data_IF_713106248772
#
_entry.id   IF_713106248772
#
_cell.length_a   1.000
_cell.length_b   1.000
_cell.length_c   1.000
_cell.angle_alpha   90.00
_cell.angle_beta   90.00
_cell.angle_gamma   90.00
#
_symmetry.space_group_name_H-M   'P 1'
#
loop_
_entity.id
_entity.type
_entity.pdbx_description
1 polymer ?
#
# COMPACT_ATOMS: atom_id res chain seq x y z
N UNK A 1 -16.80 30.60 -1.69
CA UNK A 1 -16.18 30.57 -3.30
C UNK A 1 -15.53 31.86 -3.71
N UNK A 2 -15.08 33.12 -3.19
CA UNK A 2 -14.55 33.66 -3.95
C UNK A 2 -13.07 34.05 -2.98
N UNK A 3 -13.30 33.99 -1.47
CA UNK A 3 -12.24 33.22 -0.49
C UNK A 3 -11.38 32.07 -0.93
N UNK A 4 -12.16 31.40 -1.28
CA UNK A 4 -11.53 29.77 -1.24
C UNK A 4 -10.71 29.90 -2.94
N UNK A 5 -11.07 30.60 -3.97
CA UNK A 5 -10.19 31.09 -5.21
C UNK A 5 -8.66 32.08 -5.05
N UNK A 6 -9.07 32.96 -3.98
CA UNK A 6 -7.73 33.52 -3.31
C UNK A 6 -7.12 32.43 -2.98
N UNK A 7 -7.36 31.68 -2.08
CA UNK A 7 -6.64 30.47 -1.33
C UNK A 7 -5.86 29.84 -2.04
N UNK A 8 -6.48 29.27 -3.63
CA UNK A 8 -6.03 28.66 -4.22
C UNK A 8 -4.78 29.16 -5.08
N UNK A 9 -5.43 30.11 -5.76
CA UNK A 9 -4.38 31.41 -6.75
C UNK A 9 -3.13 31.44 -5.86
N UNK A 10 -3.21 32.26 -4.69
CA UNK A 10 -2.24 32.70 -3.48
C UNK A 10 -1.32 31.18 -3.24
N UNK A 11 -1.93 30.13 -2.98
CA UNK A 11 -0.88 28.80 -2.76
C UNK A 11 -0.65 28.27 -4.56
N UNK A 12 -0.74 28.57 -5.16
CA UNK A 12 -0.06 27.89 -6.25
C UNK A 12 0.97 29.16 -6.76
N UNK A 13 0.35 30.45 -6.66
CA UNK A 13 1.51 31.20 -7.05
C UNK A 13 2.91 31.37 -6.07
N UNK A 14 2.28 30.57 -4.68
CA UNK A 14 3.49 30.54 -3.25
C UNK A 14 4.33 29.33 -4.19
N UNK A 15 3.63 27.93 -4.52
CA UNK A 15 4.96 27.00 -4.87
C UNK A 15 5.75 27.37 -6.38
N UNK A 16 5.06 28.14 -7.15
CA UNK A 16 6.08 28.99 -8.30
C UNK A 16 7.40 30.07 -8.05
N UNK A 17 6.95 30.90 -6.70
CA UNK A 17 7.33 31.80 -6.25
C UNK A 17 8.59 30.88 -5.28
N UNK A 18 8.16 29.75 -4.56
CA UNK A 18 9.22 28.91 -3.73
C UNK A 18 10.35 28.38 -4.48
N UNK A 19 9.78 27.89 -5.87
CA UNK A 19 10.72 27.36 -6.55
C UNK A 19 11.74 28.21 -7.46
N UNK A 20 11.04 29.02 -7.71
CA UNK A 20 11.96 30.65 -8.97
C UNK A 20 12.97 30.87 -7.78
N UNK A 21 13.15 30.93 -6.15
CA UNK A 21 13.86 31.53 -5.00
C UNK A 21 14.54 30.21 -5.11
N UNK A 22 14.48 29.08 -4.84
CA UNK A 22 15.20 28.24 -4.65
C UNK A 22 16.51 28.15 -5.59
N UNK A 23 15.87 28.16 -7.22
CA UNK A 23 16.59 27.63 -8.59
C UNK A 23 17.70 28.85 -8.05
N UNK A 24 17.28 30.29 -7.75
CA UNK A 24 18.13 31.66 -7.90
C UNK A 24 19.11 31.35 -6.55
N UNK A 25 18.63 30.85 -5.82
CA UNK A 25 19.51 30.65 -4.36
C UNK A 25 20.59 29.61 -4.54
N UNK A 26 20.32 28.64 -5.40
CA UNK A 26 21.25 27.09 -5.59
C UNK A 26 22.18 27.78 -6.72
N UNK A 27 21.63 28.88 -7.46
CA UNK A 27 22.90 29.70 -8.43
C UNK A 27 23.47 30.22 -8.00
N UNK A 28 22.92 31.34 -6.61
CA UNK A 28 23.92 31.91 -5.84
C UNK A 28 24.70 31.44 -5.18
N UNK A 29 24.37 29.95 -4.00
CA UNK A 29 25.55 29.53 -3.56
C UNK A 29 26.64 28.53 -4.18
N UNK A 30 26.35 28.51 -5.63
CA UNK A 30 27.14 27.60 -6.72
C UNK A 30 28.37 28.29 -6.97
N UNK A 31 28.15 30.27 -6.79
CA UNK A 31 29.13 30.96 -6.90
C UNK A 31 30.06 31.21 -5.75
N UNK A 32 29.14 30.90 -4.59
CA UNK A 32 30.41 31.06 -3.86
C UNK A 32 30.79 29.74 -2.81
N UNK A 33 30.66 28.72 -3.68
CA UNK A 33 31.31 27.19 -3.83
C UNK A 33 31.11 26.42 -2.43
N UNK A 34 29.77 26.86 -1.78
CA UNK A 34 29.42 26.22 -0.48
C UNK A 34 28.06 25.16 -1.04
N UNK A 35 29.24 23.60 -1.07
CA UNK A 35 28.30 22.49 -1.46
C UNK A 35 27.35 22.10 -0.49
N UNK A 36 27.72 22.16 0.37
CA UNK A 36 26.64 22.12 1.83
C UNK A 36 25.80 22.76 2.06
N UNK A 37 25.94 24.11 2.31
CA UNK A 37 24.87 25.36 2.16
C UNK A 37 23.60 24.81 0.26
N UNK A 38 24.04 24.68 -0.46
CA UNK A 38 23.81 24.40 -2.02
C UNK A 38 22.33 22.92 -1.68
N UNK A 39 23.06 22.03 -0.86
CA UNK A 39 22.26 20.70 -0.97
C UNK A 39 21.47 20.96 0.13
N UNK A 40 21.67 21.44 1.50
CA UNK A 40 20.69 22.19 2.50
C UNK A 40 19.55 22.82 1.77
N UNK A 41 19.70 23.69 0.85
CA UNK A 41 18.99 24.68 0.60
C UNK A 41 18.22 24.03 -0.71
N UNK A 42 18.98 23.01 -1.72
CA UNK A 42 18.13 22.39 -2.67
C UNK A 42 16.51 21.84 -1.82
N UNK A 43 17.35 20.64 -0.74
CA UNK A 43 16.52 19.92 -0.24
C UNK A 43 15.50 21.17 0.95
N UNK A 44 15.87 21.98 1.41
CA UNK A 44 14.65 22.88 2.14
C UNK A 44 13.59 23.21 0.94
N UNK A 45 13.97 23.60 -0.44
CA UNK A 45 12.98 23.66 -1.06
C UNK A 45 12.15 22.58 -1.86
N UNK A 46 12.85 21.54 -1.38
CA UNK A 46 11.82 20.35 -2.02
C UNK A 46 10.75 20.09 -1.15
N UNK A 47 11.64 19.80 -0.12
CA UNK A 47 10.34 19.95 1.33
C UNK A 47 9.70 20.84 1.12
N UNK A 48 9.43 22.50 1.18
CA UNK A 48 8.73 23.27 0.77
C UNK A 48 7.63 23.16 0.15
N UNK A 49 7.96 22.66 -1.36
CA UNK A 49 7.06 22.86 -2.51
C UNK A 49 6.24 21.68 -2.26
N UNK A 50 7.00 20.17 -1.55
CA UNK A 50 5.67 19.04 -0.84
C UNK A 50 4.77 19.56 0.23
N UNK A 51 4.93 20.32 0.96
CA UNK A 51 4.24 20.98 1.67
C UNK A 51 3.04 21.68 1.25
N UNK A 52 3.59 22.89 0.63
CA UNK A 52 2.22 23.75 0.52
C UNK A 52 1.72 22.38 -0.71
N UNK A 53 2.29 21.93 -1.82
CA UNK A 53 1.42 21.10 -2.98
C UNK A 53 0.26 20.25 -1.71
N UNK A 54 1.00 19.58 -0.93
CA UNK A 54 -0.29 18.99 0.20
C UNK A 54 -1.53 19.79 0.89
N UNK A 55 -0.86 21.16 0.87
CA UNK A 55 -1.78 22.14 1.46
C UNK A 55 -3.11 22.52 0.49
N UNK A 56 -2.61 22.33 -0.94
CA UNK A 56 -2.95 22.77 -1.59
C UNK A 56 -4.23 22.08 -1.98
N UNK A 57 -3.82 20.92 -1.80
CA UNK A 57 -5.19 19.37 -2.19
C UNK A 57 -5.88 19.70 -0.98
N UNK A 58 -5.46 19.89 0.15
CA UNK A 58 -6.21 20.22 1.32
C UNK A 58 -7.37 21.27 0.79
N UNK A 59 -6.48 22.50 0.51
CA UNK A 59 -7.56 23.30 0.20
C UNK A 59 -8.93 22.79 -0.65
N UNK A 60 -8.08 22.54 -2.01
CA UNK A 60 -9.01 22.06 -3.09
C UNK A 60 -10.34 20.69 -2.33
N UNK A 61 -9.60 19.65 -1.73
CA UNK A 61 -10.79 19.11 -1.20
C UNK A 61 -11.77 19.97 -0.01
N UNK A 62 -11.75 21.00 0.63
CA UNK A 62 -12.79 21.40 1.17
C UNK A 62 -12.71 21.25 2.77
N UNK A 63 -11.32 20.70 2.74
CA UNK A 63 -11.16 20.10 4.49
C UNK A 63 -10.38 21.48 5.22
N UNK A 64 -10.06 21.53 6.43
CA UNK A 64 -9.74 22.32 7.31
C UNK A 64 -8.02 22.25 7.12
N UNK A 65 -7.40 23.07 7.04
CA UNK A 65 -6.04 22.66 7.06
C UNK A 65 -5.70 22.67 8.50
N UNK A 66 -6.09 23.49 9.64
CA UNK A 66 -5.74 23.20 11.20
C UNK A 66 -5.81 21.71 10.95
N UNK A 67 -6.93 20.84 11.10
CA UNK A 67 -6.99 19.20 11.00
C UNK A 67 -6.06 18.63 10.10
N UNK A 68 -5.50 19.13 9.10
CA UNK A 68 -4.75 18.49 8.31
C UNK A 68 -3.40 18.70 8.39
N UNK A 69 -2.85 19.39 9.54
CA UNK A 69 -1.45 20.23 9.74
C UNK A 69 -0.13 18.60 9.62
N UNK A 70 -0.85 18.22 10.24
CA UNK A 70 0.15 16.56 10.28
C UNK A 70 0.26 15.87 9.00
N UNK A 71 -0.79 15.96 8.25
CA UNK A 71 -0.38 15.10 6.63
C UNK A 71 0.33 16.00 6.33
N UNK A 72 -0.14 17.87 6.14
CA UNK A 72 0.73 19.02 5.23
C UNK A 72 2.36 18.78 5.47
N UNK A 73 2.56 18.36 7.36
CA UNK A 73 3.90 17.47 7.67
C UNK A 73 4.65 16.75 7.37
N UNK A 74 3.80 15.68 7.37
CA UNK A 74 4.46 14.65 6.73
C UNK A 74 4.89 14.56 5.10
N UNK A 75 3.72 15.19 4.09
CA UNK A 75 4.72 15.25 2.88
C UNK A 75 5.59 16.10 2.68
N UNK A 76 5.80 17.26 3.89
CA UNK A 76 7.37 18.01 3.83
C UNK A 76 8.16 17.35 4.49
N UNK A 77 7.84 16.20 5.41
CA UNK A 77 9.15 15.63 5.75
C UNK A 77 9.59 14.70 4.77
N UNK A 78 8.58 13.65 4.36
CA UNK A 78 8.62 12.80 2.91
C UNK A 78 9.24 13.39 1.57
N UNK A 79 9.22 14.64 1.51
CA UNK A 79 9.72 15.12 0.22
C UNK A 79 10.88 15.44 0.48
N UNK A 80 11.51 15.60 2.08
CA UNK A 80 12.83 15.59 2.55
C UNK A 80 13.53 14.65 2.73
N UNK A 81 13.29 13.33 2.63
CA UNK A 81 13.39 12.09 2.77
C UNK A 81 14.00 11.67 1.52
N UNK A 82 13.02 12.18 0.43
CA UNK A 82 13.72 11.60 -0.66
C UNK A 82 15.03 12.54 -1.21
N UNK A 83 15.51 13.37 -0.42
CA UNK A 83 16.85 13.61 -1.02
C UNK A 83 18.03 13.01 0.34
N UNK A 84 17.48 12.43 1.22
CA UNK A 84 18.59 11.80 1.49
C UNK A 84 19.08 10.18 0.90
N UNK A 85 18.39 9.99 0.03
CA UNK A 85 18.85 8.84 -1.16
C UNK A 85 20.63 9.26 -1.44
N UNK A 86 20.67 10.74 -1.69
CA UNK A 86 22.07 11.32 -2.50
C UNK A 86 23.47 10.77 -1.24
N UNK A 87 22.49 11.20 0.11
CA UNK A 87 23.72 11.04 1.09
C UNK A 87 23.64 9.84 1.40
N UNK A 88 22.98 8.58 1.60
CA UNK A 88 23.20 7.46 1.79
C UNK A 88 23.64 6.55 0.61
N UNK A 89 23.77 6.98 -0.97
CA UNK A 89 24.24 6.41 -2.17
C UNK A 89 25.91 7.18 -1.72
N UNK A 90 26.37 8.68 -1.36
CA UNK A 90 27.61 8.41 -0.98
C UNK A 90 28.34 8.06 0.09
N UNK A 91 27.64 7.04 1.06
CA UNK A 91 28.45 6.28 1.96
C UNK A 91 28.06 4.88 1.90
N UNK A 92 27.55 4.21 0.84
CA UNK A 92 27.34 2.43 0.48
C UNK A 92 28.34 2.44 -0.52
N UNK A 93 30.11 2.35 -0.04
CA UNK A 93 30.73 1.60 -1.03
C UNK A 93 30.81 0.06 -0.71
N UNK A 94 30.26 -0.89 -0.24
CA UNK A 94 30.68 -1.75 0.10
C UNK A 94 29.56 -3.28 0.23
N UNK A 95 28.35 -2.89 -0.01
CA UNK A 95 27.21 -3.49 -0.08
C UNK A 95 26.13 -3.69 -1.20
N UNK A 96 26.83 -2.69 -1.98
CA UNK A 96 26.54 -2.37 -3.58
C UNK A 96 27.01 -3.09 -4.76
N UNK A 97 27.10 -4.28 -4.62
CA UNK A 97 27.99 -5.63 -5.25
C UNK A 97 26.67 -6.87 -5.90
N UNK A 98 25.94 -7.09 -4.61
CA UNK A 98 24.93 -8.16 -5.44
C UNK A 98 23.78 -7.65 -6.49
N UNK A 99 23.11 -6.62 -6.23
CA UNK A 99 21.79 -6.41 -6.47
C UNK A 99 21.82 -5.29 -7.90
N UNK A 100 23.05 -4.87 -8.28
CA UNK A 100 23.91 -3.93 -8.87
C UNK A 100 24.28 -4.89 -10.23
N UNK A 101 24.89 -5.56 -9.68
CA UNK A 101 24.83 -6.37 -11.08
C UNK A 101 23.72 -7.06 -12.29
N UNK A 102 22.71 -6.63 -11.44
CA UNK A 102 21.61 -7.38 -12.66
C UNK A 102 21.36 -5.75 -13.15
N UNK A 103 21.64 -4.64 -12.90
CA UNK A 103 20.93 -3.30 -13.47
C UNK A 103 22.61 -2.51 -14.47
N UNK A 104 23.81 -3.45 -14.25
CA UNK A 104 24.64 -2.72 -14.84
C UNK A 104 24.82 -2.83 -16.11
N UNK A 105 24.75 -3.88 -16.88
CA UNK A 105 24.35 -4.39 -18.16
C UNK A 105 23.17 -4.07 -19.03
N UNK A 106 22.50 -2.68 -19.12
CA UNK A 106 21.45 -1.65 -19.37
C UNK A 106 22.34 -0.69 -19.44
N UNK A 107 23.56 -0.45 -20.02
CA UNK A 107 24.73 0.48 -20.77
C UNK A 107 24.17 1.89 -20.87
N UNK A 108 24.97 2.30 -19.94
CA UNK A 108 25.63 4.04 -20.28
C UNK A 108 25.27 4.66 -19.53
N UNK A 109 25.14 5.34 -18.45
CA UNK A 109 24.83 6.42 -18.12
C UNK A 109 25.17 6.63 -16.58
N UNK A 110 25.73 7.89 -16.01
CA UNK A 110 26.11 7.94 -14.44
C UNK A 110 25.15 7.64 -13.52
N UNK A 111 25.18 6.75 -13.05
CA UNK A 111 24.56 6.68 -11.74
C UNK A 111 23.86 7.70 -11.03
N UNK A 112 22.47 7.48 -11.20
CA UNK A 112 21.18 8.30 -10.12
C UNK A 112 20.96 7.20 -9.28
N UNK A 113 20.54 8.15 -8.17
CA UNK A 113 19.88 7.33 -6.95
C UNK A 113 18.62 6.64 -7.26
N UNK A 114 18.40 5.51 -5.93
CA UNK A 114 17.51 4.93 -6.40
C UNK A 114 15.78 5.42 -6.49
N UNK A 115 15.59 6.46 -5.34
CA UNK A 115 14.90 6.73 -5.22
C UNK A 115 13.94 7.62 -5.84
N UNK A 116 14.70 8.67 -7.15
CA UNK A 116 14.36 9.43 -8.45
C UNK A 116 14.18 8.34 -9.24
N UNK A 117 13.94 7.35 -9.35
CA UNK A 117 13.27 6.60 -9.90
C UNK A 117 12.01 7.07 -9.94
N UNK A 118 10.72 7.56 -10.89
CA UNK A 118 9.81 7.93 -10.06
C UNK A 118 8.69 6.56 -10.51
N UNK A 119 9.16 5.63 -11.82
CA UNK A 119 8.26 3.85 -11.00
C UNK A 119 8.40 3.64 -9.98
N UNK A 120 9.27 3.94 -9.17
CA UNK A 120 9.59 3.51 -7.56
C UNK A 120 7.89 3.98 -6.95
N UNK A 121 7.55 4.95 -6.68
CA UNK A 121 6.29 5.84 -5.74
C UNK A 121 5.42 5.92 -6.90
N UNK A 122 4.91 5.23 -8.32
CA UNK A 122 4.13 5.03 -8.36
C UNK A 122 3.83 3.96 -8.11
N UNK A 123 4.46 3.00 -8.28
CA UNK A 123 4.26 1.50 -7.97
C UNK A 123 4.01 1.21 -6.34
N UNK A 124 4.49 1.93 -5.65
CA UNK A 124 4.60 1.93 -4.58
C UNK A 124 3.39 2.38 -3.68
N UNK A 125 2.27 3.32 -4.29
CA UNK A 125 0.92 4.14 -4.18
C UNK A 125 0.46 3.67 -4.88
N UNK A 126 0.39 2.69 -5.80
CA UNK A 126 -0.75 2.48 -6.32
C UNK A 126 -1.07 0.45 -5.36
N UNK A 127 0.30 -0.22 -5.03
CA UNK A 127 0.22 -0.91 -4.11
C UNK A 127 -0.54 -0.70 -2.75
N UNK A 128 -0.17 0.64 -2.29
CA UNK A 128 -1.13 0.93 -1.00
C UNK A 128 -2.39 1.15 -1.41
N UNK A 129 -3.24 1.84 -2.48
CA UNK A 129 -4.47 2.01 -2.72
C UNK A 129 -5.63 0.89 -3.30
N UNK A 130 -4.29 -0.26 -4.01
CA UNK A 130 -5.06 -1.84 -3.41
C UNK A 130 -5.31 -2.20 -2.44
N UNK A 131 -4.19 -1.91 -1.52
CA UNK A 131 -4.59 -2.35 0.00
C UNK A 131 -5.21 -2.08 0.65
N UNK A 132 -5.70 -0.54 0.72
CA UNK A 132 -6.75 0.16 0.99
C UNK A 132 -7.80 -0.09 0.29
N UNK A 133 -8.32 -0.58 -0.68
CA UNK A 133 -9.75 -1.27 -1.14
C UNK A 133 -9.72 -2.40 -0.46
N UNK A 134 -8.59 -3.52 -0.60
CA UNK A 134 -9.03 -4.31 0.38
C UNK A 134 -9.72 -4.30 1.42
N UNK A 135 -8.75 -3.82 2.49
CA UNK A 135 -8.91 -3.60 3.97
C UNK A 135 -9.75 -2.51 3.97
N UNK A 136 -11.00 -1.91 2.77
CA UNK A 136 -11.81 -0.92 2.82
C UNK A 136 -10.89 0.28 4.31
N UNK A 137 -9.73 0.66 4.13
CA UNK A 137 -9.35 1.80 4.89
C UNK A 137 -9.03 2.90 4.61
N UNK A 138 -9.73 4.25 5.24
CA UNK A 138 -9.54 5.53 4.86
C UNK A 138 -8.37 6.28 4.75
N UNK A 139 -7.74 5.97 6.10
CA UNK A 139 -6.48 5.88 6.79
C UNK A 139 -5.11 5.53 5.81
N UNK A 140 -5.08 4.52 5.04
CA UNK A 140 -4.10 3.69 3.92
C UNK A 140 -4.22 4.16 2.32
N UNK A 141 -5.61 4.78 1.93
CA UNK A 141 -5.99 5.71 0.87
C UNK A 141 -5.33 7.16 1.43
N UNK A 142 -5.41 7.76 2.27
CA UNK A 142 -4.85 9.17 2.87
C UNK A 142 -3.23 9.24 2.51
N UNK A 143 -2.85 8.09 3.57
CA UNK A 143 -1.27 7.64 3.52
C UNK A 143 -0.83 8.01 2.01
N UNK A 144 -1.40 6.64 1.12
CA UNK A 144 -0.95 6.17 -0.28
C UNK A 144 -0.91 8.18 -1.13
N UNK A 145 -2.17 8.55 -1.14
CA UNK A 145 -2.31 10.06 -1.94
C UNK A 145 -0.85 11.20 -1.28
N UNK A 146 -0.69 11.23 -0.06
CA UNK A 146 -0.04 12.34 0.69
C UNK A 146 1.91 11.68 -0.11
N UNK A 147 2.20 9.76 -0.20
CA UNK A 147 3.41 9.20 -0.34
C UNK A 147 3.58 9.80 -1.67
N UNK A 148 2.35 9.40 -2.79
CA UNK A 148 2.42 10.34 -4.15
C UNK A 148 2.42 11.83 -4.35
N UNK A 149 1.77 12.71 -3.43
CA UNK A 149 2.04 13.95 -3.56
C UNK A 149 3.53 14.30 -3.57
N UNK A 150 4.03 13.73 -2.27
CA UNK A 150 5.23 13.86 -1.70
C UNK A 150 6.53 13.89 -2.79
N UNK A 151 6.57 12.28 -3.46
CA UNK A 151 7.21 11.99 -4.38
C UNK A 151 6.99 13.00 -5.60
N UNK A 152 6.22 13.23 -6.23
CA UNK A 152 6.07 13.84 -7.34
C UNK A 152 6.03 14.98 -7.60
N UNK A 153 5.88 15.82 -6.36
CA UNK A 153 6.27 17.17 -6.30
C UNK A 153 7.68 17.29 -6.43
N UNK A 154 8.30 16.93 -5.72
CA UNK A 154 10.08 16.46 -5.50
C UNK A 154 10.35 16.05 -7.12
N UNK A 155 10.25 14.69 -7.36
CA UNK A 155 10.46 14.32 -9.06
C UNK A 155 10.54 15.46 -10.37
N UNK A 156 9.40 16.62 -10.23
CA UNK A 156 8.73 17.09 -11.09
C UNK A 156 9.36 18.45 -11.42
N UNK A 157 9.78 18.76 -9.63
CA UNK A 157 11.01 20.04 -9.43
C UNK A 157 12.15 19.82 -9.93
N UNK A 158 12.53 18.44 -9.53
CA UNK A 158 14.09 17.83 -10.05
C UNK A 158 13.69 17.61 -11.88
N UNK A 159 12.85 17.04 -12.61
CA UNK A 159 12.97 16.65 -13.67
C UNK A 159 12.27 17.82 -14.42
N UNK A 160 13.00 18.95 -13.80
CA UNK A 160 13.11 20.55 -14.86
C UNK A 160 14.23 20.56 -15.23
N UNK A 161 15.46 20.41 -13.89
CA UNK A 161 16.78 20.23 -14.46
C UNK A 161 16.99 19.44 -15.42
N UNK A 162 17.11 17.87 -14.59
CA UNK A 162 17.45 16.66 -15.55
C UNK A 162 16.55 15.64 -16.20
N UNK A 163 15.29 15.91 -15.96
CA UNK A 163 14.35 14.69 -16.63
C UNK A 163 14.14 14.20 -15.98
N UNK A 164 12.60 13.44 -15.87
CA UNK A 164 11.63 12.32 -14.82
C UNK A 164 12.26 11.45 -15.64
N UNK A 165 12.86 10.29 -14.17
CA UNK A 165 13.45 9.07 -14.94
C UNK A 165 12.32 7.90 -14.64
N UNK A 166 12.04 7.28 -15.62
CA UNK A 166 11.07 6.01 -15.78
C UNK A 166 11.99 4.85 -15.98
N UNK A 167 12.33 3.69 -14.55
CA UNK A 167 12.98 2.49 -15.05
C UNK A 167 12.08 1.75 -15.75
N UNK A 168 11.89 1.12 -16.33
CA UNK A 168 13.29 0.61 -17.26
C UNK A 168 13.47 1.52 -18.66
N UNK A 169 12.54 2.17 -19.18
CA UNK A 169 11.79 3.00 -20.66
C UNK A 169 13.11 4.37 -20.43
N UNK A 170 13.40 4.89 -19.38
CA UNK A 170 14.86 5.94 -19.92
C UNK A 170 14.28 7.10 -19.33
N UNK A 171 15.05 8.32 -19.49
CA UNK A 171 14.52 9.33 -18.78
C UNK A 171 13.91 10.53 -20.15
N UNK A 172 13.18 11.22 -19.42
CA UNK A 172 12.67 12.31 -20.09
C UNK A 172 13.51 13.22 -20.71
N UNK A 173 12.90 14.39 -21.38
CA UNK A 173 14.48 15.48 -21.17
C UNK A 173 13.80 15.98 -20.25
N UNK A 174 14.40 17.57 -19.65
CA UNK A 174 14.46 18.02 -18.82
C UNK A 174 13.21 18.96 -18.93
N UNK A 175 12.00 18.96 -18.11
CA UNK A 175 10.74 19.61 -18.58
C UNK A 175 10.81 20.91 -18.45
N UNK A 176 10.84 22.00 -19.55
CA UNK A 176 11.02 23.67 -19.59
C UNK A 176 9.81 24.15 -19.01
N UNK A 177 10.18 25.57 -18.37
CA UNK A 177 8.73 25.93 -17.67
C UNK A 177 7.88 26.78 -18.91
N UNK A 178 8.25 26.71 -20.05
CA UNK A 178 7.47 26.95 -21.32
C UNK A 178 7.13 26.28 -22.14
N UNK A 179 7.56 25.28 -22.55
CA UNK A 179 6.95 23.81 -23.73
C UNK A 179 6.53 22.78 -23.20
N UNK A 180 5.29 22.89 -23.46
CA UNK A 180 3.98 21.76 -23.75
C UNK A 180 5.11 21.39 -25.05
N UNK A 181 5.69 20.50 -25.70
CA UNK A 181 5.73 19.67 -26.64
C UNK A 181 4.78 18.46 -26.70
N UNK A 182 3.74 18.75 -26.47
CA UNK A 182 2.55 18.37 -25.98
C UNK A 182 2.81 16.26 -26.63
N UNK A 183 3.08 15.97 -27.59
CA UNK A 183 3.24 14.78 -28.15
C UNK A 183 4.67 13.97 -27.38
N UNK A 184 5.48 14.75 -26.96
CA UNK A 184 6.65 13.63 -26.36
C UNK A 184 6.05 13.31 -25.13
N UNK A 185 5.42 14.31 -23.90
CA UNK A 185 4.90 14.50 -22.59
C UNK A 185 3.66 13.50 -23.00
N UNK A 186 2.69 13.48 -23.89
CA UNK A 186 1.64 12.35 -24.28
C UNK A 186 2.25 10.53 -24.37
N UNK A 187 3.16 10.95 -25.17
CA UNK A 187 3.97 9.66 -25.33
C UNK A 187 4.21 8.89 -24.00
N UNK A 188 5.20 9.52 -23.69
CA UNK A 188 5.83 9.11 -21.89
C UNK A 188 4.66 8.89 -20.87
N UNK A 189 3.68 9.25 -20.96
CA UNK A 189 2.66 9.23 -20.53
C UNK A 189 1.61 8.25 -20.83
N UNK A 190 1.59 8.05 -22.14
CA UNK A 190 0.79 6.51 -22.45
C UNK A 190 1.66 5.42 -22.00
N UNK A 191 2.97 5.21 -22.52
CA UNK A 191 3.68 4.33 -21.98
C UNK A 191 3.61 4.26 -19.96
N UNK A 192 4.02 4.99 -19.87
CA UNK A 192 3.78 4.84 -18.45
C UNK A 192 2.14 4.02 -17.66
N UNK A 193 0.95 5.08 -18.49
CA UNK A 193 -0.35 4.14 -18.73
C UNK A 193 -0.89 2.73 -18.70
N UNK A 194 0.38 2.20 -19.54
CA UNK A 194 0.32 1.02 -20.18
C UNK A 194 1.08 0.07 -19.33
N UNK A 195 2.52 0.55 -18.88
CA UNK A 195 3.08 -0.54 -17.84
C UNK A 195 2.18 -0.61 -16.52
N UNK A 196 1.63 0.71 -16.11
CA UNK A 196 1.12 0.86 -15.14
C UNK A 196 -0.37 -0.18 -15.11
N UNK A 197 -1.04 -0.10 -16.29
CA UNK A 197 -2.10 -0.82 -16.91
C UNK A 197 -1.63 -2.53 -16.67
N UNK A 198 -0.22 -2.96 -17.17
CA UNK A 198 0.54 -4.37 -16.87
C UNK A 198 0.81 -4.62 -15.97
N UNK A 199 1.86 -3.97 -14.91
CA UNK A 199 1.71 -4.39 -13.69
C UNK A 199 0.67 -4.80 -12.62
N UNK A 200 -0.82 -3.91 -12.67
CA UNK A 200 -1.98 -3.46 -12.23
C UNK A 200 -2.60 -4.94 -12.66
N UNK A 201 -2.37 -5.52 -13.50
CA UNK A 201 -2.94 -6.90 -14.91
C UNK A 201 -2.40 -7.85 -13.92
N UNK A 202 -0.74 -7.91 -13.57
CA UNK A 202 -0.18 -8.54 -12.95
C UNK A 202 -0.54 -8.95 -11.70
N UNK A 203 -0.57 -7.66 -10.80
CA UNK A 203 -1.08 -8.07 -9.60
C UNK A 203 -1.84 -8.12 -9.23
N UNK A 204 -3.13 -8.33 -9.99
CA UNK A 204 -4.95 -8.55 -9.96
C UNK A 204 -4.38 -10.29 -10.19
N UNK A 205 -3.39 -10.91 -11.25
CA UNK A 205 -3.20 -12.49 -11.75
C UNK A 205 -2.73 -12.60 -10.37
N UNK A 206 -1.75 -12.36 -9.68
CA UNK A 206 -1.03 -12.56 -8.59
C UNK A 206 -2.34 -12.97 -7.55
N UNK A 207 -2.78 -12.24 -6.97
CA UNK A 207 -4.17 -12.01 -6.30
C UNK A 207 -4.68 -13.30 -6.20
N UNK A 208 -5.36 -13.64 -7.28
CA UNK A 208 -6.30 -14.81 -8.14
C UNK A 208 -5.33 -15.85 -7.80
N UNK A 209 -4.22 -16.07 -8.06
CA UNK A 209 -3.19 -17.17 -7.75
C UNK A 209 -3.00 -17.52 -6.07
N UNK A 210 -2.73 -16.36 -6.33
CA UNK A 210 -2.78 -16.53 -4.28
C UNK A 210 -4.00 -16.95 -3.46
N UNK A 211 -5.43 -16.47 -4.09
CA UNK A 211 -6.66 -16.87 -3.89
C UNK A 211 -7.53 -18.19 -3.95
N UNK A 212 -6.73 -18.88 -5.17
CA UNK A 212 -6.98 -20.15 -5.66
C UNK A 212 -5.93 -21.09 -4.35
N UNK A 213 -5.02 -20.46 -4.60
CA UNK A 213 -4.22 -21.27 -3.87
C UNK A 213 -4.34 -21.52 -1.83
N UNK A 214 -4.92 -20.12 -1.52
CA UNK A 214 -4.94 -20.19 -0.69
C UNK A 214 -6.30 -21.07 -0.19
N UNK A 215 -7.44 -21.04 -0.98
CA UNK A 215 -8.99 -21.71 -1.40
C UNK A 215 -8.38 -23.72 -1.18
N UNK A 216 -8.05 -23.69 -1.95
CA UNK A 216 -7.50 -25.34 -2.39
C UNK A 216 -6.53 -25.74 -1.08
N UNK A 217 -5.99 -24.86 0.06
CA UNK A 217 -4.50 -25.35 1.49
C UNK A 217 -6.00 -25.45 2.36
N UNK A 218 -7.20 -24.99 2.41
CA UNK A 218 -8.05 -24.88 3.44
C UNK A 218 -9.10 -25.72 3.27
N UNK A 219 -8.96 -26.38 1.83
CA UNK A 219 -10.09 -28.06 1.06
C UNK A 219 -8.79 -28.95 1.66
N UNK A 220 -7.60 -28.88 1.22
CA UNK A 220 -6.78 -29.76 1.48
C UNK A 220 -6.91 -30.18 3.15
N UNK A 221 -6.53 -28.99 3.78
CA UNK A 221 -6.70 -28.69 5.45
C UNK A 221 -7.94 -29.61 6.09
N UNK A 222 -9.07 -29.08 5.36
CA UNK A 222 -10.03 -30.01 5.97
C UNK A 222 -10.32 -31.32 5.75
N UNK A 223 -10.00 -31.76 4.62
CA UNK A 223 -10.21 -33.16 3.86
C UNK A 223 -8.78 -33.94 4.89
N UNK A 224 -7.55 -33.57 5.63
CA UNK A 224 -7.12 -34.15 6.10
C UNK A 224 -7.60 -34.14 7.67
N UNK A 225 -8.31 -33.36 7.97
CA UNK A 225 -8.89 -33.12 9.37
C UNK A 225 -10.09 -33.76 9.33
N UNK A 226 -10.72 -34.07 8.23
CA UNK A 226 -12.11 -35.46 8.42
C UNK A 226 -11.73 -36.75 8.54
N UNK A 227 -10.16 -36.65 7.50
CA UNK A 227 -9.84 -38.06 7.11
C UNK A 227 -9.41 -38.73 8.57
N UNK A 228 -8.59 -37.85 9.44
CA UNK A 228 -8.30 -38.20 11.04
C UNK A 228 -9.32 -38.44 11.21
N UNK A 229 -10.53 -37.21 11.29
CA UNK A 229 -11.49 -37.82 12.44
C UNK A 229 -12.31 -38.94 11.97
N UNK A 230 -12.19 -39.30 10.52
CA UNK A 230 -13.01 -40.84 10.55
C UNK A 230 -12.38 -41.99 10.58
N UNK A 231 -10.59 -42.16 10.45
CA UNK A 231 -9.63 -43.32 11.14
C UNK A 231 -9.79 -43.23 12.26
N UNK A 232 -9.77 -41.81 13.47
CA UNK A 232 -10.25 -42.02 15.18
C UNK A 232 -11.47 -42.96 15.05
N UNK A 233 -12.33 -42.74 14.50
CA UNK A 233 -14.39 -43.23 14.71
C UNK A 233 -14.02 -44.74 14.55
N UNK A 234 -13.38 -45.22 13.08
CA UNK A 234 -13.00 -46.53 12.36
C UNK A 234 -12.27 -46.93 13.70
N UNK A 235 -11.04 -46.97 14.21
CA UNK A 235 -10.45 -47.52 15.42
C UNK A 235 -11.53 -47.51 16.36
N UNK A 236 -12.47 -46.33 17.23
CA UNK A 236 -13.12 -46.68 18.09
C UNK A 236 -14.02 -47.61 18.21
N UNK A 237 -14.43 -47.91 16.46
CA UNK A 237 -15.80 -49.03 16.49
C UNK A 237 -15.20 -50.44 16.23
N UNK A 238 -14.03 -50.53 15.42
CA UNK A 238 -13.17 -52.19 15.46
C UNK A 238 -12.27 -52.66 16.08
N UNK A 239 -12.08 -51.95 17.52
CA UNK A 239 -10.92 -52.04 18.34
C UNK A 239 -11.72 -52.95 19.60
N UNK A 240 -11.81 -54.35 19.33
CA UNK A 240 -12.61 -55.07 20.78
C UNK A 240 -11.61 -54.90 21.72
N UNK A 241 -10.97 -53.92 22.05
CA UNK A 241 -10.32 -53.71 23.59
C UNK A 241 -11.51 -52.43 24.25
N UNK A 242 -11.92 -51.95 23.32
CA UNK A 242 -12.57 -50.70 23.31
C UNK A 242 -14.67 -50.48 23.17
N UNK A 243 -14.77 -51.35 24.68
CA UNK A 243 -16.74 -51.08 24.61
C UNK A 243 -16.64 -49.72 24.77
N UNK A 244 -17.14 -49.10 23.58
CA UNK A 244 -17.78 -47.34 23.59
C UNK A 244 -18.43 -47.23 24.75
N UNK A 245 -19.53 -47.82 25.55
CA UNK A 245 -20.10 -47.76 25.98
C UNK A 245 -19.53 -47.89 27.66
N UNK A 246 -18.96 -48.66 27.86
CA UNK A 246 -18.22 -48.28 29.30
C UNK A 246 -16.84 -47.63 29.25
N UNK A 247 -16.42 -46.84 28.03
CA UNK A 247 -15.57 -46.27 28.14
C UNK A 247 -16.21 -44.51 28.21
N UNK A 248 -17.13 -44.29 27.68
CA UNK A 248 -17.94 -42.96 27.65
C UNK A 248 -18.44 -42.83 28.89
N UNK A 249 -19.34 -43.81 29.88
CA UNK A 249 -19.60 -43.97 30.75
C UNK A 249 -18.28 -44.03 32.11
N UNK A 250 -17.56 -43.81 32.60
CA UNK A 250 -16.23 -43.46 32.64
C UNK A 250 -15.95 -42.52 32.27
N UNK A 251 -15.93 -41.42 31.57
CA UNK A 251 -15.72 -39.97 31.14
C UNK A 251 -16.97 -39.12 31.59
N UNK A 252 -18.13 -39.88 31.66
CA UNK A 252 -19.38 -39.35 32.17
C UNK A 252 -19.86 -38.24 31.23
N UNK A 253 -19.71 -38.83 29.63
CA UNK A 253 -20.61 -38.57 28.77
C UNK A 253 -21.97 -39.88 28.88
N UNK A 254 -23.11 -39.32 28.24
CA UNK A 254 -24.13 -40.13 27.79
C UNK A 254 -24.00 -39.83 26.41
N UNK A 255 -24.55 -41.66 25.70
CA UNK A 255 -24.55 -40.94 24.02
C UNK A 255 -26.35 -40.87 23.52
N UNK A 256 -26.62 -40.36 24.97
CA UNK A 256 -28.56 -39.64 24.67
C UNK A 256 -28.10 -38.06 25.19
N UNK A 257 -27.99 -37.13 24.18
CA UNK A 257 -27.99 -35.47 24.32
C UNK A 257 -27.41 -35.19 22.98
N UNK A 258 -28.10 -34.95 21.92
CA UNK A 258 -27.61 -34.17 20.27
C UNK A 258 -28.49 -34.29 19.53
N UNK A 259 -30.14 -35.01 19.84
CA UNK A 259 -30.80 -34.13 18.68
C UNK A 259 -31.71 -33.50 19.73
N UNK A 260 -32.34 -31.88 19.84
CA UNK A 260 -32.02 -31.20 18.42
C UNK A 260 -31.69 -29.63 18.90
N UNK A 261 -31.24 -29.18 17.94
CA UNK A 261 -31.13 -27.49 17.98
C UNK A 261 -30.10 -26.77 16.80
N UNK A 262 -30.42 -27.22 15.51
CA UNK A 262 -29.85 -26.21 14.67
C UNK A 262 -31.08 -26.05 13.58
N UNK A 263 -32.57 -26.03 13.29
CA UNK A 263 -32.71 -25.35 12.39
C UNK A 263 -32.65 -23.87 12.28
N UNK A 264 -32.47 -22.67 12.03
CA UNK A 264 -32.63 -21.89 11.81
C UNK A 264 -33.58 -21.50 10.70
N UNK A 265 -34.86 -20.56 11.22
CA UNK A 265 -36.16 -20.03 10.86
C UNK A 265 -36.64 -20.17 9.63
N UNK A 266 -37.59 -20.15 10.32
CA UNK A 266 -39.15 -18.91 9.92
C UNK A 266 -40.33 -19.26 10.52
N UNK A 267 -40.55 -18.15 11.10
CA UNK A 267 -42.02 -18.39 12.20
C UNK A 267 -43.15 -19.07 12.01
N UNK A 268 -43.53 -19.60 12.80
CA UNK A 268 -44.98 -19.47 13.56
C UNK A 268 -45.01 -19.91 15.33
N UNK A 269 -45.25 -18.77 16.27
CA UNK A 269 -46.07 -18.89 17.24
C UNK A 269 -47.14 -20.57 17.24
N UNK A 270 -47.18 -21.09 18.26
CA UNK A 270 -47.93 -21.75 19.34
C UNK A 270 -47.41 -22.67 20.66
N UNK A 271 -48.70 -21.78 21.50
CA UNK A 271 -48.14 -22.83 22.98
C UNK A 271 -48.71 -24.70 22.79
N UNK A 272 -48.30 -25.31 23.53
CA UNK A 272 -48.41 -26.56 23.99
C UNK A 272 -47.89 -26.83 25.77
N UNK A 273 -48.48 -27.62 26.46
CA UNK A 273 -47.79 -27.52 28.09
C UNK A 273 -47.38 -28.90 28.35
N UNK A 274 -46.39 -28.51 29.13
CA UNK A 274 -45.68 -30.06 29.59
C UNK A 274 -46.09 -31.34 29.67
N UNK A 275 -45.83 -32.12 29.24
CA UNK A 275 -46.35 -33.81 29.58
C UNK A 275 -45.29 -34.32 30.36
N UNK A 276 -45.57 -34.79 31.52
CA UNK A 276 -45.00 -35.66 32.57
C UNK A 276 -44.25 -37.18 32.06
N UNK A 277 -43.61 -37.11 31.80
CA UNK A 277 -43.30 -39.01 31.52
C UNK A 277 -42.87 -39.44 32.89
N UNK A 278 -43.14 -40.91 33.10
CA UNK A 278 -43.18 -41.33 34.13
C UNK A 278 -41.76 -42.21 33.90
N UNK A 279 -40.93 -41.86 35.60
CA UNK A 279 -39.92 -42.91 35.49
C UNK A 279 -40.34 -44.21 35.49
N UNK A 280 -40.03 -45.10 34.54
CA UNK A 280 -39.94 -46.43 34.89
C UNK A 280 -39.04 -47.07 35.09
N UNK A 281 -38.80 -48.09 36.20
CA UNK A 281 -37.58 -48.69 36.70
C UNK A 281 -37.92 -49.89 35.93
N UNK A 282 -36.59 -50.66 35.40
CA UNK A 282 -36.88 -51.74 35.16
C UNK A 282 -35.32 -52.06 35.45
N UNK A 283 -35.16 -52.86 36.26
CA UNK A 283 -33.80 -53.98 37.01
C UNK A 283 -33.89 -55.22 35.64
N UNK A 284 -32.58 -54.94 34.79
CA UNK A 284 -31.38 -55.92 35.28
C UNK A 284 -30.26 -55.21 34.39
#
# INVERSE_FOLDING_TARGET
MWREFWSRALLTCAIGACSIIGDVGLKWLKYDKNELARAALDNATHATVGGLTWMLIVVLSRKSIARNLNSIFSCFLLASFVDLDHFIAAHSWHIHVTFIIFFQDATHLQKRPFLHCTTIPILLWTFFILLSNTFHSPLMEHISWVILAAFLSHHIRDGTRRGLWFCPFGSTRPIPYYLYDIEDLTLYFYIACGIFAGVLILLFVLVIVLFVKVNRLSEDGSNQLNKQTNMMADFCYTNPTIVPGELLSRRGFSMYSGADNFDDDFGKNKNVPYEMYHEARSKF
#
